data_IF_138239969735
#
_entry.id   IF_138239969735
#
_cell.length_a   1.000
_cell.length_b   1.000
_cell.length_c   1.000
_cell.angle_alpha   90.00
_cell.angle_beta   90.00
_cell.angle_gamma   90.00
#
_symmetry.space_group_name_H-M   'P 1'
#
loop_
_entity.id
_entity.type
_entity.pdbx_description
1 polymer ?
#
# COMPACT_ATOMS: atom_id res chain seq x y z
N UNK A 1 6.52 -1.24 -11.65
CA UNK A 1 6.00 -1.96 -10.29
C UNK A 1 6.98 -1.65 -9.17
N UNK A 2 7.01 -0.72 -7.91
CA UNK A 2 7.64 -0.25 -7.31
C UNK A 2 8.10 -2.01 -6.26
N UNK A 3 9.39 -2.01 -5.52
CA UNK A 3 9.06 -3.05 -4.72
C UNK A 3 9.73 -2.62 -3.69
N UNK A 4 9.82 -3.00 -2.39
CA UNK A 4 10.69 -2.55 -0.96
C UNK A 4 10.45 -4.59 -0.03
N UNK A 5 11.83 -3.92 0.15
CA UNK A 5 12.42 -5.81 0.94
C UNK A 5 12.23 -5.27 2.28
N UNK A 6 11.87 -6.97 2.30
CA UNK A 6 11.37 -7.11 4.06
C UNK A 6 12.28 -8.35 4.30
N UNK A 7 12.16 -7.98 5.63
CA UNK A 7 12.49 -9.32 6.82
C UNK A 7 12.00 -10.11 7.35
N UNK A 8 11.85 -11.39 7.38
CA UNK A 8 11.28 -12.36 8.60
C UNK A 8 9.55 -13.13 7.82
N UNK A 9 9.15 -13.05 8.54
CA UNK A 9 7.63 -14.16 8.28
C UNK A 9 6.80 -12.89 6.93
N UNK A 10 6.50 -13.79 5.99
CA UNK A 10 5.67 -13.24 5.14
C UNK A 10 4.18 -13.12 5.50
N UNK A 11 3.90 -13.70 6.68
CA UNK A 11 2.57 -13.69 7.20
C UNK A 11 2.41 -12.46 8.36
N UNK A 12 3.85 -12.38 9.09
CA UNK A 12 3.60 -11.21 10.04
C UNK A 12 3.88 -10.01 9.22
N UNK A 13 4.70 -9.65 8.22
CA UNK A 13 4.64 -8.82 6.91
C UNK A 13 3.14 -8.49 6.50
N UNK A 14 2.16 -9.53 6.33
CA UNK A 14 1.14 -9.22 5.74
C UNK A 14 0.12 -8.04 6.64
N UNK A 15 0.28 -9.14 8.17
CA UNK A 15 -0.66 -8.27 9.06
C UNK A 15 -0.21 -7.18 9.71
N UNK A 16 1.35 -6.63 9.24
CA UNK A 16 1.62 -5.11 10.25
C UNK A 16 1.02 -4.44 8.52
N UNK A 17 1.23 -4.65 7.57
CA UNK A 17 0.96 -3.93 6.27
C UNK A 17 -0.70 -3.75 6.63
N UNK A 18 -1.32 -4.61 6.98
CA UNK A 18 -2.98 -4.69 6.98
C UNK A 18 -3.25 -3.53 8.27
N UNK A 19 -2.32 -3.77 9.29
CA UNK A 19 -2.77 -2.65 10.37
C UNK A 19 -2.35 -1.39 10.22
N UNK A 20 -1.21 -1.30 9.01
CA UNK A 20 -0.66 -0.09 9.11
C UNK A 20 -1.56 0.63 8.57
N UNK A 21 -2.14 0.03 7.21
CA UNK A 21 -3.21 0.58 6.18
C UNK A 21 -4.33 0.77 6.74
N UNK A 22 -4.99 -0.12 7.59
CA UNK A 22 -6.29 0.14 8.13
C UNK A 22 -6.16 1.11 9.18
N UNK A 23 -5.10 1.72 9.34
CA UNK A 23 -5.04 3.00 10.51
C UNK A 23 -5.05 4.52 9.44
N UNK A 24 -4.61 4.37 8.33
CA UNK A 24 -5.14 5.53 7.49
C UNK A 24 -6.84 5.96 7.11
N UNK A 25 -6.63 7.18 7.49
CA UNK A 25 -8.56 7.81 7.49
C UNK A 25 -8.87 7.18 5.98
N UNK A 26 -10.08 7.11 5.41
CA UNK A 26 -10.47 6.76 4.18
C UNK A 26 -9.88 5.54 3.56
N UNK A 27 -9.61 4.59 3.95
CA UNK A 27 -8.47 3.63 3.23
C UNK A 27 -9.86 2.53 3.74
N UNK A 28 -9.89 1.61 2.87
CA UNK A 28 -10.96 0.66 2.25
C UNK A 28 -10.50 -0.85 2.08
N UNK A 29 -9.99 -2.41 2.63
CA UNK A 29 -9.95 -3.36 2.45
C UNK A 29 -10.98 -3.87 1.36
N UNK A 30 -10.10 -3.92 -0.20
CA UNK A 30 -11.05 -4.80 -0.96
C UNK A 30 -11.13 -6.01 -1.04
N UNK A 31 -10.48 -6.10 -1.03
CA UNK A 31 -9.59 -8.20 -1.50
C UNK A 31 -7.92 -8.01 -0.70
N UNK A 32 -8.38 -9.55 -0.09
CA UNK A 32 -7.52 -10.30 1.14
C UNK A 32 -7.38 -11.53 0.16
N UNK A 33 -6.23 -11.94 -0.98
CA UNK A 33 -5.24 -13.04 -1.30
C UNK A 33 -4.14 -13.98 -0.62
N UNK A 34 -4.39 -14.43 0.33
CA UNK A 34 -2.95 -14.76 1.13
C UNK A 34 -1.80 -13.64 0.91
N UNK A 35 -1.13 -13.68 -0.19
CA UNK A 35 0.14 -12.72 -0.51
C UNK A 35 -0.30 -11.44 -1.28
N UNK A 36 -1.62 -11.61 -1.44
CA UNK A 36 -2.08 -10.06 -2.38
C UNK A 36 -2.80 -9.47 -1.48
N UNK A 37 -3.19 -8.29 -1.61
CA UNK A 37 -3.90 -6.99 -0.81
C UNK A 37 -4.42 -5.77 -1.91
N UNK A 38 -5.05 -5.43 -2.09
CA UNK A 38 -6.11 -4.11 -2.82
C UNK A 38 -7.15 -3.30 -1.59
N UNK A 39 -6.53 -2.37 -1.30
CA UNK A 39 -6.91 -1.48 -0.89
C UNK A 39 -7.36 -0.17 -1.86
N UNK A 40 -8.57 0.38 -1.15
CA UNK A 40 -8.73 1.86 -2.37
C UNK A 40 -8.95 2.63 -1.28
N UNK A 41 -8.63 4.01 -1.81
CA UNK A 41 -8.23 5.08 -0.85
C UNK A 41 -9.03 6.16 -1.36
N UNK A 42 -10.07 6.47 -0.13
CA UNK A 42 -10.76 7.96 -1.38
C UNK A 42 -10.30 9.25 -0.86
N UNK A 43 -10.01 10.23 -1.58
CA UNK A 43 -9.11 11.46 -1.23
C UNK A 43 -10.79 12.51 -1.38
N UNK A 44 -10.72 12.77 -0.08
CA UNK A 44 -11.33 14.10 0.88
C UNK A 44 -11.85 14.84 -0.70
N UNK A 45 -10.51 15.82 -0.87
CA UNK A 45 -10.18 16.96 -1.51
C UNK A 45 -11.09 17.05 -2.67
N UNK A 46 -11.55 15.46 -3.91
CA UNK A 46 -11.86 15.52 -4.88
C UNK A 46 -12.80 14.13 -5.46
N UNK A 47 -13.29 13.63 -4.53
CA UNK A 47 -14.00 12.16 -4.82
C UNK A 47 -12.92 11.48 -5.71
N UNK A 48 -11.66 11.36 -5.64
CA UNK A 48 -10.67 10.74 -5.99
C UNK A 48 -10.80 9.06 -5.40
N UNK A 49 -10.83 7.94 -6.22
CA UNK A 49 -10.91 6.73 -5.64
C UNK A 49 -9.15 5.93 -6.27
N UNK A 50 -8.48 6.08 -5.70
CA UNK A 50 -6.91 5.36 -5.97
C UNK A 50 -7.23 4.04 -5.34
N UNK A 51 -6.75 2.91 -6.79
CA UNK A 51 -6.85 1.30 -5.88
C UNK A 51 -5.14 1.66 -5.86
N UNK A 52 -4.84 0.64 -4.94
CA UNK A 52 -3.30 0.27 -3.84
C UNK A 52 -3.81 -1.10 -4.11
N UNK A 53 -2.48 -1.63 -4.89
CA UNK A 53 -2.40 -3.14 -4.35
C UNK A 53 -0.86 -3.26 -3.78
N UNK A 54 -0.81 -4.22 -2.97
CA UNK A 54 0.32 -4.93 -2.40
C UNK A 54 0.45 -6.29 -2.83
N UNK A 55 1.41 -6.90 -3.44
CA UNK A 55 1.98 -8.11 -3.47
C UNK A 55 3.07 -8.29 -2.94
N UNK A 56 3.30 -9.79 -1.84
CA UNK A 56 4.16 -9.99 -0.99
C UNK A 56 5.04 -11.24 -1.63
N UNK A 57 6.14 -11.04 -2.50
CA UNK A 57 6.68 -12.32 -2.74
C UNK A 57 7.56 -12.63 -1.79
N UNK A 58 7.48 -13.68 -1.25
CA UNK A 58 7.97 -14.27 -0.28
C UNK A 58 9.17 -15.07 -0.47
N UNK A 59 9.71 -15.41 -2.21
CA UNK A 59 10.94 -16.26 -2.44
C UNK A 59 12.21 -14.70 -2.81
N UNK A 60 11.86 -13.79 -3.04
CA UNK A 60 12.68 -13.10 -3.28
C UNK A 60 12.72 -11.66 -2.23
N UNK A 61 11.74 -12.13 -1.02
CA UNK A 61 11.48 -11.34 0.32
C UNK A 61 11.82 -9.57 -0.49
N UNK A 62 10.52 -9.65 -0.98
CA UNK A 62 9.94 -8.05 -1.30
C UNK A 62 8.54 -7.90 -1.42
N UNK A 63 7.97 -7.09 -0.90
CA UNK A 63 6.62 -6.32 -1.06
C UNK A 63 6.82 -5.35 -2.62
N UNK A 64 6.03 -6.12 -3.52
CA UNK A 64 5.57 -5.33 -4.27
C UNK A 64 4.50 -4.60 -4.16
N UNK A 65 4.46 -3.66 -4.73
CA UNK A 65 2.96 -2.24 -4.66
C UNK A 65 3.07 -1.68 -6.10
N UNK A 66 1.51 -1.48 -5.91
CA UNK A 66 0.90 -0.45 -7.72
C UNK A 66 0.11 0.51 -6.74
N UNK A 67 0.05 2.06 -7.17
CA UNK A 67 -0.77 2.60 -6.94
C UNK A 67 -1.95 2.89 -8.66
N UNK A 68 -3.08 2.84 -8.48
CA UNK A 68 -4.15 3.26 -9.71
C UNK A 68 -4.68 4.05 -9.63
N UNK A 69 -4.97 5.45 -10.18
CA UNK A 69 -6.33 6.32 -9.47
C UNK A 69 -7.48 5.60 -11.35
N UNK A 70 -8.30 5.38 -10.63
CA UNK A 70 -9.95 5.26 -11.24
C UNK A 70 -10.01 6.16 -12.42
N UNK A 71 -10.46 7.81 -12.06
CA UNK A 71 -10.52 8.90 -12.51
C UNK A 71 -9.65 9.65 -12.22
N UNK A 72 -9.64 10.40 -13.22
CA UNK A 72 -8.69 11.74 -13.37
C UNK A 72 -7.23 11.66 -13.66
N UNK A 73 -6.77 11.78 -14.94
CA UNK A 73 -5.40 12.59 -15.53
C UNK A 73 -5.44 13.89 -14.92
N UNK A 74 -4.75 14.18 -13.86
CA UNK A 74 -4.78 15.20 -12.97
C UNK A 74 -4.14 15.49 -11.84
N UNK A 75 -3.06 14.39 -11.92
CA UNK A 75 -2.47 14.48 -10.25
C UNK A 75 -1.24 15.29 -9.86
N UNK A 76 -1.83 16.09 -9.06
CA UNK A 76 -1.37 16.87 -8.13
C UNK A 76 0.31 16.13 -7.33
N UNK A 77 0.65 15.22 -8.35
CA UNK A 77 1.28 14.10 -7.08
C UNK A 77 0.83 13.91 -6.39
N UNK A 78 -0.50 13.60 -5.69
CA UNK A 78 -1.21 13.62 -4.24
C UNK A 78 -0.94 11.65 -4.47
N UNK A 79 -0.95 10.76 -4.91
CA UNK A 79 -1.33 9.73 -5.52
C UNK A 79 0.89 9.67 -5.31
N UNK A 80 1.25 9.83 -6.08
CA UNK A 80 3.24 10.07 -5.73
C UNK A 80 3.54 10.05 -3.99
N UNK A 81 2.97 11.25 -3.77
CA UNK A 81 2.83 11.99 -2.12
C UNK A 81 2.62 10.42 -1.19
N UNK A 82 1.25 10.39 -1.38
CA UNK A 82 0.51 9.28 -0.24
C UNK A 82 1.87 7.57 -0.58
N UNK A 83 1.95 7.00 -1.47
CA UNK A 83 2.85 6.16 -1.77
C UNK A 83 4.13 6.47 -1.19
N UNK A 84 4.85 7.93 -1.04
CA UNK A 84 5.86 7.92 -0.84
C UNK A 84 5.78 8.11 1.08
N UNK A 85 4.72 8.38 1.37
CA UNK A 85 4.54 7.90 2.61
C UNK A 85 4.19 6.81 3.65
N UNK A 86 3.52 5.88 2.96
CA UNK A 86 3.44 4.29 3.36
C UNK A 86 4.83 3.90 2.96
N UNK A 87 5.48 3.95 2.14
CA UNK A 87 7.08 3.45 1.95
C UNK A 87 7.64 4.09 3.31
N UNK A 88 7.81 5.11 3.62
CA UNK A 88 8.79 5.42 4.66
C UNK A 88 8.02 5.10 5.90
N UNK A 89 6.83 5.37 6.11
CA UNK A 89 5.92 4.68 7.34
C UNK A 89 6.46 3.11 7.90
N UNK A 90 5.86 2.12 6.10
CA UNK A 90 6.63 1.11 5.90
C UNK A 90 8.29 0.85 6.91
N UNK A 91 9.21 1.71 6.37
CA UNK A 91 10.55 1.45 6.28
C UNK A 91 10.65 1.67 7.51
N UNK A 92 10.23 2.67 8.38
CA UNK A 92 10.03 2.80 10.07
C UNK A 92 9.92 2.03 10.76
N UNK A 93 8.92 1.03 10.21
CA UNK A 93 8.34 -0.26 10.83
C UNK A 93 9.46 -0.84 10.62
N UNK A 94 9.77 -2.00 9.53
CA UNK A 94 10.83 -2.52 9.78
C UNK A 94 11.96 -2.48 9.83
N UNK A 95 12.93 -1.22 9.79
CA UNK A 95 13.74 -0.56 10.28
C UNK A 95 14.50 -0.74 11.80
N UNK A 96 13.44 -0.99 12.82
CA UNK A 96 13.79 -0.77 13.90
C UNK A 96 13.86 -1.94 14.36
#
# INVERSE_FOLDING_TARGET
MQAIPFSGSSIAIINELEEMLGSYENTTLIEKDGNYMHFEFLTRIGNFIDDVEFLIDDKDKVIHFRSASREGYGDFNKNKRRMKMIVKDWEKRVGN
#
